data_IF_413210551686
#
_entry.id   IF_413210551686
#
_cell.length_a   1.000
_cell.length_b   1.000
_cell.length_c   1.000
_cell.angle_alpha   90.00
_cell.angle_beta   90.00
_cell.angle_gamma   90.00
#
_symmetry.space_group_name_H-M   'P 1'
#
loop_
_entity.id
_entity.type
_entity.pdbx_description
1 polymer ?
#
# COMPACT_ATOMS: atom_id res chain seq x y z
N UNK A 1 11.55 -5.47 4.62
CA UNK A 1 9.80 -5.13 4.55
C UNK A 1 10.28 -3.22 4.59
N UNK A 2 11.14 -2.75 5.65
CA UNK A 2 10.85 -1.66 5.74
C UNK A 2 11.39 -0.86 4.35
N UNK A 3 12.12 -0.90 3.00
CA UNK A 3 12.47 -0.10 1.77
C UNK A 3 10.85 0.01 0.98
N UNK A 4 10.78 -1.37 1.30
CA UNK A 4 8.26 -1.07 0.58
C UNK A 4 8.08 -0.34 1.02
N UNK A 5 7.50 -0.33 2.10
CA UNK A 5 6.78 0.39 2.88
C UNK A 5 7.11 2.03 3.57
N UNK A 6 8.21 2.30 3.30
CA UNK A 6 9.06 3.62 3.43
C UNK A 6 7.49 4.70 3.10
N UNK A 7 7.45 5.86 3.86
CA UNK A 7 6.96 6.29 3.02
C UNK A 7 7.99 8.04 2.94
N UNK A 8 9.09 8.03 3.23
CA UNK A 8 10.54 8.89 3.15
C UNK A 8 10.72 8.70 1.25
N UNK A 9 11.86 9.04 0.64
CA UNK A 9 12.05 9.11 -0.53
C UNK A 9 12.58 7.73 -1.02
N UNK A 10 12.24 6.75 -1.77
CA UNK A 10 13.18 5.66 -2.22
C UNK A 10 14.40 5.66 -2.00
N UNK A 11 14.80 6.60 -2.98
CA UNK A 11 16.52 6.95 -3.33
C UNK A 11 16.88 7.51 -1.68
N UNK A 12 16.52 8.13 -1.03
CA UNK A 12 17.07 8.32 0.11
C UNK A 12 17.49 6.89 0.63
N UNK A 13 16.23 6.30 1.17
CA UNK A 13 16.27 5.02 1.55
C UNK A 13 17.63 4.06 1.16
N UNK A 14 17.72 4.25 0.17
CA UNK A 14 18.59 3.05 -0.28
C UNK A 14 20.22 3.78 -0.34
N UNK A 15 20.41 5.09 -0.91
CA UNK A 15 21.69 5.65 -0.52
C UNK A 15 22.40 5.79 1.13
N UNK A 16 20.76 5.81 2.03
CA UNK A 16 21.40 6.07 3.17
C UNK A 16 21.71 4.62 3.84
N UNK A 17 21.09 3.85 3.04
CA UNK A 17 21.45 2.22 3.54
C UNK A 17 22.82 1.88 3.23
N UNK A 18 23.14 2.32 2.25
CA UNK A 18 25.00 2.27 1.49
C UNK A 18 25.82 3.19 2.12
N UNK A 19 25.26 3.99 3.69
CA UNK A 19 26.32 5.23 4.27
C UNK A 19 26.29 5.99 2.80
N UNK A 20 25.87 6.69 1.80
CA UNK A 20 25.56 7.83 1.35
C UNK A 20 24.27 8.68 1.93
N UNK A 21 24.55 9.63 2.97
CA UNK A 21 23.64 10.31 3.37
C UNK A 21 22.93 11.32 2.35
N UNK A 22 21.68 11.51 2.32
CA UNK A 22 21.25 12.67 1.54
C UNK A 22 20.02 13.22 1.99
N UNK A 23 20.12 14.74 2.15
CA UNK A 23 19.19 15.09 3.07
C UNK A 23 18.00 15.73 2.26
N UNK A 24 18.04 15.56 0.42
CA UNK A 24 16.74 15.93 -0.63
C UNK A 24 16.17 15.07 -0.76
N UNK A 25 15.10 15.42 -1.04
CA UNK A 25 14.30 13.83 -2.19
C UNK A 25 14.56 14.18 -3.60
N UNK A 26 15.11 12.76 -4.59
CA UNK A 26 15.25 12.85 -5.24
C UNK A 26 14.17 13.19 -6.39
N UNK A 27 12.88 13.90 -6.07
CA UNK A 27 11.80 13.86 -6.62
C UNK A 27 11.72 13.45 -7.94
N UNK A 28 11.46 12.04 -8.10
CA UNK A 28 11.74 11.37 -9.25
C UNK A 28 11.12 9.38 -9.08
N UNK A 29 10.91 9.56 -8.00
CA UNK A 29 10.06 8.12 -7.27
C UNK A 29 8.24 8.29 -6.87
N UNK A 30 8.25 6.82 -6.73
CA UNK A 30 6.70 7.24 -6.47
C UNK A 30 6.29 7.61 -5.18
N UNK A 31 7.42 8.07 -4.19
CA UNK A 31 6.81 8.50 -2.79
C UNK A 31 6.71 10.30 -3.19
N UNK A 32 7.90 10.71 -4.15
CA UNK A 32 8.38 12.24 -4.80
C UNK A 32 7.22 12.84 -5.33
N UNK A 33 6.72 11.63 -6.38
CA UNK A 33 5.62 11.92 -7.55
C UNK A 33 4.59 12.30 -6.87
N UNK A 34 3.63 11.51 -6.01
CA UNK A 34 3.06 11.06 -5.22
C UNK A 34 2.58 11.22 -3.73
N UNK A 35 3.24 12.12 -3.15
CA UNK A 35 3.27 12.25 -1.49
C UNK A 35 2.02 11.76 -0.87
N UNK A 36 2.35 10.66 0.44
CA UNK A 36 1.61 10.44 0.90
C UNK A 36 0.77 11.55 1.64
N UNK A 37 -0.45 11.38 1.98
CA UNK A 37 -1.35 11.95 2.86
C UNK A 37 -1.71 11.21 3.53
N UNK A 38 -1.70 12.00 4.96
CA UNK A 38 -2.24 11.45 5.76
C UNK A 38 -3.82 11.66 6.67
N UNK A 39 -4.34 11.35 7.37
CA UNK A 39 -6.18 11.83 7.85
C UNK A 39 -5.80 11.40 9.00
N UNK A 40 -6.85 11.49 10.13
CA UNK A 40 -6.97 10.66 10.87
C UNK A 40 -8.44 9.81 10.75
N UNK A 41 -7.37 8.62 11.18
CA UNK A 41 -8.14 7.73 10.99
C UNK A 41 -8.45 7.01 12.21
N UNK A 42 -8.92 7.58 13.19
CA UNK A 42 -8.85 6.86 14.26
C UNK A 42 -9.96 6.37 14.57
N UNK A 43 -10.93 6.66 14.32
CA UNK A 43 -12.68 5.85 13.74
C UNK A 43 -12.47 4.46 13.16
N UNK A 44 -11.56 4.39 11.77
CA UNK A 44 -11.03 3.34 10.82
C UNK A 44 -10.27 2.03 11.83
N UNK A 45 -9.27 2.59 12.48
CA UNK A 45 -8.75 1.93 13.56
C UNK A 45 -9.50 1.23 14.74
N UNK A 46 -10.41 2.01 15.09
CA UNK A 46 -11.13 1.86 16.26
C UNK A 46 -12.41 0.46 15.45
N UNK A 47 -13.05 0.81 14.53
CA UNK A 47 -13.26 -0.07 13.72
C UNK A 47 -12.84 -1.66 13.58
N UNK A 48 -11.92 -1.14 12.94
CA UNK A 48 -10.86 -2.26 12.59
C UNK A 48 -10.70 -3.59 14.01
N UNK A 49 -10.22 -2.73 14.69
CA UNK A 49 -9.52 -3.36 16.00
C UNK A 49 -10.55 -4.14 16.99
N UNK A 50 -12.13 -3.47 16.66
CA UNK A 50 -12.97 -3.69 17.33
C UNK A 50 -13.60 -5.22 16.95
N UNK A 51 -13.62 -5.43 15.76
CA UNK A 51 -13.58 -6.18 15.02
C UNK A 51 -12.97 -7.47 14.69
N UNK A 52 -11.53 -7.34 14.86
CA UNK A 52 -10.54 -8.52 15.78
C UNK A 52 -10.88 -8.95 16.98
N UNK A 53 -11.17 -8.24 18.09
CA UNK A 53 -11.54 -8.64 19.01
C UNK A 53 -13.18 -9.63 19.02
N UNK A 54 -14.06 -8.86 18.46
CA UNK A 54 -15.12 -9.58 18.58
C UNK A 54 -15.49 -10.82 17.97
N UNK A 55 -14.46 -11.09 16.81
CA UNK A 55 -14.01 -12.73 15.75
C UNK A 55 -12.63 -13.22 16.59
N UNK A 56 -12.93 -12.62 18.46
CA UNK A 56 -11.76 -13.72 19.11
C UNK A 56 -10.53 -13.78 18.43
N UNK A 57 -10.16 -13.03 17.58
CA UNK A 57 -8.58 -12.81 17.26
C UNK A 57 -8.15 -14.08 16.60
N UNK A 58 -9.51 -14.93 15.98
CA UNK A 58 -9.18 -16.43 15.57
C UNK A 58 -9.03 -16.60 13.92
N UNK A 59 -9.07 -14.80 13.51
CA UNK A 59 -9.51 -14.86 11.80
C UNK A 59 -8.13 -13.84 11.43
N UNK A 60 -7.78 -14.39 9.43
CA UNK A 60 -7.01 -13.80 9.04
C UNK A 60 -7.30 -12.42 8.59
N UNK A 61 -7.22 -11.84 8.22
CA UNK A 61 -6.93 -10.62 7.40
C UNK A 61 -8.42 -10.44 6.43
N UNK A 62 -8.26 -11.24 5.77
CA UNK A 62 -9.41 -10.96 4.66
C UNK A 62 -10.54 -11.44 5.37
N UNK A 63 -10.74 -12.48 6.11
CA UNK A 63 -12.37 -12.88 6.56
C UNK A 63 -12.42 -11.48 7.64
N UNK A 64 -11.51 -10.83 8.48
CA UNK A 64 -12.00 -9.61 8.98
C UNK A 64 -12.53 -8.73 8.29
N UNK A 65 -11.67 -8.63 7.07
CA UNK A 65 -12.40 -7.34 5.99
C UNK A 65 -13.61 -7.63 5.48
N UNK A 66 -14.09 -9.04 5.23
CA UNK A 66 -15.34 -9.39 4.70
C UNK A 66 -16.42 -9.68 5.91
N UNK A 67 -16.00 -9.32 7.16
CA UNK A 67 -17.11 -9.18 8.60
C UNK A 67 -17.38 -8.03 8.82
N UNK A 68 -16.36 -6.98 8.76
CA UNK A 68 -16.55 -5.83 8.63
C UNK A 68 -17.35 -4.68 7.66
N UNK A 69 -17.17 -5.58 6.69
CA UNK A 69 -17.70 -4.76 5.58
C UNK A 69 -19.15 -5.74 4.86
N UNK A 70 -19.37 -6.10 5.96
CA UNK A 70 -20.99 -6.93 5.80
C UNK A 70 -21.16 -8.08 4.58
N UNK A 71 -20.01 -8.34 4.11
CA UNK A 71 -20.04 -9.30 3.25
C UNK A 71 -20.71 -10.37 3.71
N UNK A 72 -21.86 -11.26 2.39
CA UNK A 72 -23.16 -12.41 2.73
C UNK A 72 -22.04 -13.36 2.46
N UNK A 73 -21.20 -13.87 3.44
CA UNK A 73 -20.69 -15.29 3.40
C UNK A 73 -20.96 -16.23 3.59
N UNK A 74 -21.05 -17.55 3.61
CA UNK A 74 -22.10 -18.88 4.48
C UNK A 74 -20.98 -18.65 5.71
N UNK A 75 -19.54 -18.81 5.71
CA UNK A 75 -18.18 -19.01 6.70
C UNK A 75 -18.85 -17.63 7.72
N UNK A 76 -19.34 -16.61 7.61
CA UNK A 76 -19.72 -15.62 8.46
C UNK A 76 -20.87 -15.79 9.15
N UNK A 77 -22.02 -16.57 8.55
CA UNK A 77 -23.19 -17.25 9.29
C UNK A 77 -22.92 -18.28 9.91
N UNK A 78 -21.82 -19.19 9.81
CA UNK A 78 -21.79 -20.42 10.22
C UNK A 78 -21.42 -20.30 11.52
N UNK A 79 -20.54 -19.18 12.16
CA UNK A 79 -19.66 -18.69 13.11
C UNK A 79 -20.70 -16.86 13.85
N UNK A 80 -21.74 -17.43 13.60
CA UNK A 80 -22.36 -16.15 13.90
C UNK A 80 -22.14 -14.77 13.85
N UNK A 81 -21.30 -14.47 13.40
CA UNK A 81 -20.68 -12.88 12.83
C UNK A 81 -21.31 -11.95 12.07
N UNK A 82 -22.13 -12.29 11.67
CA UNK A 82 -23.34 -11.55 11.09
C UNK A 82 -24.13 -11.51 12.03
N UNK A 83 -24.22 -11.13 13.42
CA UNK A 83 -24.63 -10.77 14.66
C UNK A 83 -23.88 -9.87 15.14
N UNK A 84 -23.11 -9.62 15.15
CA UNK A 84 -22.03 -9.14 15.84
C UNK A 84 -22.06 -7.65 15.25
N UNK A 85 -21.88 -6.60 16.29
CA UNK A 85 -22.14 -5.11 16.62
C UNK A 85 -20.91 -4.43 15.28
N UNK A 86 -20.03 -5.29 14.83
CA UNK A 86 -18.78 -4.66 13.95
C UNK A 86 -19.09 -5.17 12.57
N UNK A 87 -20.30 -5.91 12.52
CA UNK A 87 -20.42 -6.42 11.38
C UNK A 87 -21.45 -5.41 10.03
N UNK A 88 -20.61 -5.09 8.96
CA UNK A 88 -21.23 -3.84 7.91
C UNK A 88 -21.05 -2.40 8.94
N UNK A 89 -20.13 -2.32 9.50
CA UNK A 89 -19.88 -0.89 10.44
C UNK A 89 -18.67 -0.02 9.14
N UNK A 90 -18.01 -0.79 8.09
CA UNK A 90 -17.12 -0.76 7.23
C UNK A 90 -17.60 -0.51 5.95
N UNK A 91 -19.16 -0.42 5.35
CA UNK A 91 -19.37 -0.41 4.40
C UNK A 91 -19.17 0.14 3.35
N UNK A 92 -18.83 1.23 3.72
CA UNK A 92 -18.63 2.72 3.38
C UNK A 92 -17.57 2.57 2.43
N UNK A 93 -16.27 1.54 3.06
CA UNK A 93 -15.14 1.66 2.11
C UNK A 93 -14.90 0.46 1.69
N UNK A 94 -13.97 0.39 0.36
CA UNK A 94 -14.14 -0.40 -0.26
C UNK A 94 -12.66 -1.73 -0.03
N UNK A 95 -12.60 -3.47 0.01
CA UNK A 95 -12.22 -3.92 0.37
C UNK A 95 -10.77 -3.53 0.74
N UNK A 96 -10.13 -3.06 -0.26
CA UNK A 96 -8.51 -2.26 -0.37
C UNK A 96 -8.25 -1.31 0.39
N UNK A 97 -9.49 -0.93 0.54
CA UNK A 97 -9.11 0.49 1.61
C UNK A 97 -8.74 0.07 3.02
N UNK A 98 -9.87 -1.23 3.10
CA UNK A 98 -9.47 -1.86 4.63
C UNK A 98 -8.16 -2.60 4.76
N UNK A 99 -8.49 -4.08 3.89
CA UNK A 99 -6.61 -4.14 3.47
C UNK A 99 -5.35 -3.18 4.31
N UNK A 100 -5.34 -2.09 3.15
CA UNK A 100 -4.85 -1.00 3.50
C UNK A 100 -4.61 -0.82 4.92
N UNK A 101 -5.86 -0.13 5.49
CA UNK A 101 -5.80 0.36 7.15
C UNK A 101 -5.18 -1.10 8.01
N UNK A 102 -5.82 -2.58 7.60
CA UNK A 102 -5.38 -3.14 8.36
C UNK A 102 -3.46 -3.56 8.42
N UNK A 103 -3.20 -3.20 7.31
CA UNK A 103 -1.81 -3.34 7.29
C UNK A 103 -1.06 -2.73 7.99
N UNK A 104 -1.39 -1.12 8.00
CA UNK A 104 -1.04 -0.02 8.50
C UNK A 104 -0.86 -0.24 10.23
N UNK A 105 -2.56 -0.60 10.42
CA UNK A 105 -2.21 -1.30 12.13
C UNK A 105 -1.50 -2.13 12.82
N UNK A 106 -1.03 -3.08 11.84
CA UNK A 106 -0.04 -4.25 11.67
C UNK A 106 1.55 -3.40 11.99
N UNK A 107 1.73 -2.69 10.76
CA UNK A 107 3.18 -1.85 11.26
C UNK A 107 3.50 -1.11 11.95
N UNK A 108 2.33 0.00 12.92
CA UNK A 108 2.45 0.61 14.12
C UNK A 108 2.41 -0.48 15.13
N UNK A 109 2.25 -1.57 14.86
CA UNK A 109 1.96 -2.61 16.23
C UNK A 109 0.85 -2.91 16.79
N UNK A 110 -0.42 -2.47 16.50
CA UNK A 110 -1.20 -2.41 17.48
C UNK A 110 -2.18 -3.54 16.98
N UNK A 111 -1.98 -4.07 15.87
CA UNK A 111 -2.14 -5.34 15.70
C UNK A 111 -0.88 -6.48 15.22
N UNK A 112 -1.09 -7.81 15.57
CA UNK A 112 0.06 -8.62 15.25
C UNK A 112 -0.76 -9.78 14.44
N UNK A 113 -0.24 -10.38 13.38
CA UNK A 113 -0.23 -11.45 12.45
C UNK A 113 0.49 -12.40 13.16
N UNK A 114 -0.14 -13.53 13.14
CA UNK A 114 -0.19 -14.70 13.64
C UNK A 114 0.53 -16.19 12.68
N UNK A 115 1.78 -15.82 12.16
CA UNK A 115 1.86 -16.87 11.40
C UNK A 115 1.61 -18.42 11.38
N UNK A 116 2.03 -18.52 12.49
CA UNK A 116 1.84 -20.34 12.87
C UNK A 116 0.58 -20.38 13.18
N UNK A 117 -0.58 -20.10 13.21
CA UNK A 117 -2.03 -19.90 13.36
C UNK A 117 -2.63 -19.79 12.22
N UNK A 118 -2.18 -19.71 11.05
CA UNK A 118 -2.59 -19.69 9.56
C UNK A 118 -3.15 -17.88 9.74
N UNK A 119 -2.15 -17.32 9.69
CA UNK A 119 -2.16 -16.01 10.08
C UNK A 119 -3.38 -14.88 10.60
N UNK A 120 -3.54 -15.54 11.67
CA UNK A 120 -4.75 -14.98 12.12
C UNK A 120 -4.04 -13.29 13.02
N UNK A 121 -5.32 -12.53 12.68
CA UNK A 121 -4.86 -11.35 13.38
C UNK A 121 -5.18 -11.20 14.84
N UNK A 122 -4.18 -10.94 15.79
CA UNK A 122 -4.35 -10.26 17.68
C UNK A 122 -4.15 -9.03 17.64
N UNK A 123 -4.83 -8.86 18.86
CA UNK A 123 -4.56 -7.44 19.18
C UNK A 123 -3.26 -7.31 20.15
N UNK A 124 -2.32 -6.05 19.79
CA UNK A 124 -1.45 -6.02 20.84
C UNK A 124 -1.85 -4.96 22.20
N UNK A 125 -1.07 -5.11 23.37
CA UNK A 125 -1.33 -4.05 24.29
C UNK A 125 -1.62 -2.22 23.83
N UNK A 126 -1.11 -2.18 22.46
CA UNK A 126 -0.51 -0.97 22.08
C UNK A 126 -1.91 -0.47 21.58
N UNK A 127 -2.76 -1.48 21.42
CA UNK A 127 -4.11 -1.20 20.76
C UNK A 127 -5.44 -0.45 21.98
N UNK A 128 -4.63 -1.12 23.49
CA UNK A 128 -5.73 -0.58 24.17
C UNK A 128 -5.93 1.00 24.41
N UNK A 129 -5.01 1.98 24.25
CA UNK A 129 -5.51 3.03 24.58
C UNK A 129 -6.22 3.51 23.47
N UNK A 130 -6.42 3.50 22.28
CA UNK A 130 -6.96 3.81 20.71
C UNK A 130 -8.53 3.06 21.12
N UNK A 131 -8.55 1.91 21.67
CA UNK A 131 -9.92 1.31 21.69
C UNK A 131 -10.48 2.17 23.12
N UNK A 132 -10.21 2.83 23.57
CA UNK A 132 -10.67 3.25 24.97
C UNK A 132 -10.93 5.02 25.01
N UNK A 133 -10.80 5.19 23.32
CA UNK A 133 -10.59 6.76 23.60
C UNK A 133 -9.41 7.62 23.69
N UNK A 134 -8.66 7.15 24.10
CA UNK A 134 -7.48 7.81 25.00
C UNK A 134 -6.80 8.66 24.12
N UNK A 135 -6.20 7.85 22.57
CA UNK A 135 -5.41 8.86 21.84
C UNK A 135 -6.00 8.84 20.25
N UNK A 136 -5.61 9.26 19.56
CA UNK A 136 -5.75 9.05 18.01
C UNK A 136 -4.95 8.52 17.53
N UNK A 137 -5.34 8.35 15.95
CA UNK A 137 -4.43 7.68 15.27
C UNK A 137 -4.49 8.60 13.65
N UNK A 138 -3.29 8.53 13.13
CA UNK A 138 -3.37 9.30 12.18
C UNK A 138 -2.36 8.62 11.03
N UNK A 139 -3.46 7.90 10.00
CA UNK A 139 -2.60 6.87 8.98
C UNK A 139 -2.52 7.74 7.36
N UNK A 140 -1.45 7.06 6.79
CA UNK A 140 -1.69 7.59 5.21
C UNK A 140 -2.70 7.25 4.78
N UNK A 141 -3.40 8.13 3.90
CA UNK A 141 -4.61 7.89 3.07
C UNK A 141 -4.12 6.61 2.17
N UNK A 142 -5.21 5.52 1.96
CA UNK A 142 -4.76 4.20 1.25
C UNK A 142 -4.91 4.44 -0.29
N UNK A 143 -3.78 4.08 -1.22
CA UNK A 143 -3.45 4.29 -2.41
C UNK A 143 -3.83 3.13 -3.06
N UNK A 144 -5.05 2.98 -3.66
CA UNK A 144 -6.20 2.29 -4.16
C UNK A 144 -5.62 2.22 -5.69
N UNK A 145 -4.91 3.24 -6.55
CA UNK A 145 -4.81 2.74 -8.17
C UNK A 145 -4.04 3.01 -8.02
N UNK A 146 -3.60 1.50 -8.67
CA UNK A 146 -2.01 1.07 -8.96
C UNK A 146 -2.05 1.36 -10.81
N UNK A 147 -3.58 1.22 -11.36
CA UNK A 147 -3.65 1.58 -13.19
C UNK A 147 -3.12 3.41 -12.48
N UNK A 148 -3.93 3.91 -12.69
CA UNK A 148 -3.91 5.39 -12.63
C UNK A 148 -2.16 6.01 -12.21
N UNK A 149 -1.43 5.42 -11.62
CA UNK A 149 0.29 5.69 -12.03
C UNK A 149 1.07 4.65 -13.30
N UNK A 150 -0.01 3.50 -13.77
CA UNK A 150 1.06 3.70 -15.28
C UNK A 150 0.51 4.50 -15.93
N UNK A 151 -1.16 5.01 -15.99
CA UNK A 151 -1.47 6.53 -16.62
C UNK A 151 -0.38 7.57 -16.65
N UNK A 152 -0.20 7.91 -15.33
CA UNK A 152 1.10 9.25 -14.96
C UNK A 152 2.48 8.65 -15.56
N UNK A 153 2.46 7.89 -15.16
CA UNK A 153 4.01 7.48 -15.72
C UNK A 153 4.02 7.67 -17.46
N UNK A 154 2.91 7.89 -18.23
CA UNK A 154 2.78 7.71 -19.47
C UNK A 154 2.87 9.19 -19.79
N UNK A 155 2.04 9.85 -19.31
CA UNK A 155 2.26 11.29 -19.23
C UNK A 155 3.55 12.07 -19.04
N UNK A 156 4.32 11.18 -18.51
CA UNK A 156 6.26 11.85 -18.68
C UNK A 156 6.79 11.56 -19.37
N UNK A 157 6.46 10.36 -20.31
CA UNK A 157 7.20 10.01 -21.46
C UNK A 157 6.15 10.88 -22.52
N UNK A 158 5.07 11.51 -22.51
CA UNK A 158 4.41 12.53 -23.18
C UNK A 158 5.41 13.94 -23.27
N UNK A 159 6.63 13.49 -23.66
CA UNK A 159 7.73 14.64 -24.37
C UNK A 159 6.83 14.82 -25.69
N UNK A 160 6.79 15.87 -25.88
CA UNK A 160 6.61 16.37 -27.44
C UNK A 160 7.95 16.31 -28.18
N UNK A 161 8.26 15.09 -28.13
CA UNK A 161 8.95 14.70 -29.36
C UNK A 161 8.13 14.34 -31.03
N UNK A 162 8.84 14.41 -31.67
CA UNK A 162 8.42 13.47 -33.38
C UNK A 162 8.74 12.14 -33.27
N UNK A 163 7.93 10.96 -32.98
CA UNK A 163 7.52 10.26 -32.59
C UNK A 163 8.66 9.22 -34.05
N UNK A 164 8.01 10.11 -35.57
CA UNK A 164 8.66 9.65 -36.89
C UNK A 164 10.00 9.94 -36.67
N UNK A 165 10.43 11.23 -36.18
CA UNK A 165 12.10 11.40 -36.05
C UNK A 165 12.57 10.27 -35.54
N UNK A 166 12.18 10.15 -34.15
CA UNK A 166 12.62 9.03 -33.47
C UNK A 166 12.87 7.87 -33.85
N UNK A 167 11.32 7.09 -34.68
CA UNK A 167 11.73 5.67 -35.58
C UNK A 167 12.93 5.86 -36.52
N UNK A 168 13.20 6.82 -37.32
CA UNK A 168 13.87 7.20 -38.19
C UNK A 168 15.87 7.12 -37.66
N UNK A 169 16.08 7.87 -36.69
CA UNK A 169 16.63 7.91 -35.87
C UNK A 169 17.36 6.98 -35.27
N UNK A 170 16.23 5.73 -34.56
CA UNK A 170 16.63 5.01 -34.23
C UNK A 170 17.07 3.43 -35.26
N UNK A 171 16.35 3.95 -36.27
CA UNK A 171 17.27 2.54 -37.44
C UNK A 171 17.95 2.59 -38.23
N UNK A 172 18.60 4.40 -38.36
CA UNK A 172 20.07 4.63 -39.06
C UNK A 172 20.46 4.21 -37.67
N UNK A 173 20.68 4.18 -36.25
CA UNK A 173 21.61 4.17 -35.41
C UNK A 173 21.63 2.53 -35.66
N UNK A 174 20.48 1.49 -35.62
CA UNK A 174 20.83 0.37 -36.21
C UNK A 174 21.72 -0.16 -37.32
N UNK A 175 21.48 0.78 -38.72
CA UNK A 175 21.96 0.52 -39.56
C UNK A 175 24.01 0.23 -39.48
N UNK A 176 24.15 1.67 -38.63
CA UNK A 176 25.66 2.30 -38.43
C UNK A 176 26.16 1.13 -37.67
N UNK A 177 25.32 0.58 -36.53
CA UNK A 177 25.95 -0.63 -35.98
C UNK A 177 26.38 -1.51 -36.44
N UNK A 178 25.05 -2.35 -37.25
CA UNK A 178 25.32 -3.52 -37.92
C UNK A 178 26.28 -3.17 -38.95
N UNK A 179 26.56 -2.17 -39.51
CA UNK A 179 27.60 -1.77 -40.19
C UNK A 179 29.21 -1.91 -40.04
N UNK A 180 29.29 -1.19 -38.57
CA UNK A 180 30.57 -1.43 -37.57
C UNK A 180 30.63 -2.47 -37.04
N UNK A 181 29.40 -3.90 -36.87
CA UNK A 181 29.65 -4.82 -35.93
C UNK A 181 29.04 -4.71 -34.75
N UNK A 182 28.73 -3.42 -34.36
CA UNK A 182 28.36 -2.76 -33.15
C UNK A 182 26.78 -3.22 -32.29
N UNK A 183 26.91 -2.89 -30.92
CA UNK A 183 26.12 -3.32 -30.49
C UNK A 183 25.34 -1.32 -30.88
N UNK A 184 23.93 -1.59 -30.96
CA UNK A 184 23.17 -0.08 -31.23
C UNK A 184 23.28 0.77 -29.98
N UNK A 185 23.46 0.31 -29.00
CA UNK A 185 23.46 1.35 -27.91
C UNK A 185 25.07 2.14 -27.45
N UNK A 186 26.19 1.84 -28.49
CA UNK A 186 27.15 2.92 -28.84
C UNK A 186 28.01 3.39 -29.83
N UNK A 187 26.47 3.62 -30.66
CA UNK A 187 26.47 4.80 -31.86
C UNK A 187 25.28 5.51 -31.29
#
# INVERSE_FOLDING_TARGET
SAFAEAQTCRRQVLLNYFGEYREKPCGNCDICLDPPKHFDATEEARKALSCVYRVNQSFGMTYVVEVLRGMQNIRVREHGHDKISTYGIGRDHSHDYWVSIFRQLIHKGLLFQNITRNSTLQLTEEARPLLRGDVSLELAVPRLDTAARAAKSDKLTSKNYDKKLFAKLRKLRKSIADEDGLPPYVV
#
